data_IF_167976151070
#
_entry.id   IF_167976151070
#
_cell.length_a   1.000
_cell.length_b   1.000
_cell.length_c   1.000
_cell.angle_alpha   90.00
_cell.angle_beta   90.00
_cell.angle_gamma   90.00
#
_symmetry.space_group_name_H-M   'P 1'
#
loop_
_entity.id
_entity.type
_entity.pdbx_description
1 polymer ?
#
# COMPACT_ATOMS: atom_id res chain seq x y z
N UNK A 1 13.65 17.74 29.70
CA UNK A 1 13.78 17.34 28.26
C UNK A 1 12.61 16.66 27.36
N UNK A 2 11.28 16.39 27.62
CA UNK A 2 10.14 16.00 27.17
C UNK A 2 10.05 16.62 25.55
N UNK A 3 10.03 17.31 25.36
CA UNK A 3 10.57 18.44 24.02
C UNK A 3 11.16 17.97 23.58
N UNK A 4 12.77 17.81 23.50
CA UNK A 4 13.77 17.12 22.69
C UNK A 4 13.64 15.61 22.52
N UNK A 5 12.81 14.68 23.58
CA UNK A 5 12.67 13.12 22.72
C UNK A 5 11.44 13.47 21.90
N UNK A 6 10.67 14.13 22.10
CA UNK A 6 9.59 14.12 21.00
C UNK A 6 10.15 14.85 19.86
N UNK A 7 11.00 15.43 19.76
CA UNK A 7 11.76 16.00 18.42
C UNK A 7 12.44 14.79 17.45
N UNK A 8 13.11 14.67 18.18
CA UNK A 8 14.21 13.13 18.17
C UNK A 8 13.13 12.23 17.39
N UNK A 9 11.97 11.77 18.17
CA UNK A 9 11.04 10.71 17.80
C UNK A 9 10.69 10.78 16.16
N UNK A 10 9.80 12.48 16.29
CA UNK A 10 9.08 12.92 15.03
C UNK A 10 10.28 12.83 14.08
N UNK A 11 11.36 13.28 14.02
CA UNK A 11 12.52 13.10 13.08
C UNK A 11 12.85 11.81 12.41
N UNK A 12 12.73 10.78 13.36
CA UNK A 12 12.94 9.34 12.99
C UNK A 12 11.52 8.64 12.39
N UNK A 13 10.32 8.89 12.33
CA UNK A 13 9.35 8.50 12.61
C UNK A 13 8.48 9.09 10.99
N UNK A 14 8.97 10.74 10.59
CA UNK A 14 8.29 11.41 10.12
C UNK A 14 9.06 10.63 8.96
N UNK A 15 10.29 10.27 8.61
CA UNK A 15 10.45 10.16 6.80
C UNK A 15 9.90 8.80 6.20
N UNK A 16 9.56 8.17 7.64
CA UNK A 16 9.21 6.56 7.52
C UNK A 16 7.62 6.70 6.87
N UNK A 17 7.25 7.38 7.72
CA UNK A 17 5.52 7.62 7.51
C UNK A 17 5.20 8.34 5.79
N UNK A 18 6.46 9.46 5.92
CA UNK A 18 6.22 9.94 4.39
C UNK A 18 6.02 9.11 3.36
N UNK A 19 7.51 8.60 3.14
CA UNK A 19 7.91 7.48 2.17
C UNK A 19 7.03 6.46 2.36
N UNK A 20 6.54 5.67 3.12
CA UNK A 20 5.61 4.29 3.22
C UNK A 20 4.23 4.74 2.51
N UNK A 21 3.47 6.31 2.99
CA UNK A 21 1.61 6.37 3.06
C UNK A 21 1.37 5.84 0.89
N UNK A 22 2.57 6.65 0.68
CA UNK A 22 2.08 6.26 -1.26
C UNK A 22 2.17 4.95 -1.32
N UNK A 23 3.19 3.87 -1.07
CA UNK A 23 3.02 2.26 -1.21
C UNK A 23 2.00 1.87 -0.41
N UNK A 24 1.46 1.95 0.98
CA UNK A 24 0.67 1.45 1.23
C UNK A 24 -1.02 1.57 0.53
N UNK A 25 -1.19 3.11 -0.21
CA UNK A 25 -2.01 3.32 -0.79
C UNK A 25 -2.09 2.32 -2.43
N UNK A 26 -1.24 2.51 -2.85
CA UNK A 26 -0.66 1.33 -3.70
C UNK A 26 -0.96 0.16 -3.39
N UNK A 27 -0.31 -0.27 -2.76
CA UNK A 27 -0.88 -1.81 -2.40
C UNK A 27 -2.39 -2.09 -2.50
N UNK A 28 -2.76 -1.26 -1.63
CA UNK A 28 -4.80 -1.23 -1.21
C UNK A 28 -5.59 -1.32 -2.79
N UNK A 29 -5.15 -0.28 -3.31
CA UNK A 29 -5.72 0.09 -5.01
C UNK A 29 -5.51 -1.25 -5.80
N UNK A 30 -3.87 -1.49 -5.30
CA UNK A 30 -3.56 -2.87 -6.33
C UNK A 30 -4.39 -4.08 -5.91
N UNK A 31 -4.47 -4.83 -4.58
CA UNK A 31 -5.34 -5.39 -4.22
C UNK A 31 -6.65 -5.52 -4.85
N UNK A 32 -7.44 -3.84 -4.57
CA UNK A 32 -8.84 -3.70 -4.64
C UNK A 32 -9.24 -4.12 -6.19
N UNK A 33 -8.40 -3.23 -7.02
CA UNK A 33 -8.65 -3.75 -8.72
C UNK A 33 -7.97 -5.31 -9.15
N UNK A 34 -7.30 -5.59 -8.47
CA UNK A 34 -6.72 -7.42 -8.89
C UNK A 34 -8.66 -8.13 -8.01
N UNK A 35 -8.80 -7.86 -7.27
CA UNK A 35 -9.95 -8.51 -6.75
C UNK A 35 -11.18 -8.56 -7.59
N UNK A 36 -11.49 -6.82 -7.91
CA UNK A 36 -12.19 -6.77 -8.74
C UNK A 36 -12.11 -7.03 -10.02
N UNK A 37 -11.34 -7.12 -10.47
CA UNK A 37 -10.78 -7.59 -12.00
C UNK A 37 -11.15 -9.14 -12.46
N UNK A 38 -10.75 -9.72 -11.39
CA UNK A 38 -10.60 -11.16 -11.05
C UNK A 38 -12.15 -11.81 -10.86
N UNK A 39 -12.63 -10.87 -10.46
CA UNK A 39 -14.28 -11.21 -9.78
C UNK A 39 -15.25 -11.35 -11.12
N UNK A 40 -14.76 -9.92 -12.21
CA UNK A 40 -15.55 -9.68 -13.21
C UNK A 40 -15.03 -10.96 -14.40
N UNK A 41 -13.98 -11.05 -14.52
CA UNK A 41 -13.94 -12.31 -15.65
C UNK A 41 -13.94 -13.52 -14.88
N UNK A 42 -14.73 -14.07 -14.20
CA UNK A 42 -14.55 -15.63 -13.81
C UNK A 42 -14.81 -16.44 -15.15
N UNK A 43 -14.28 -17.40 -15.46
CA UNK A 43 -14.42 -17.94 -16.25
C UNK A 43 -13.92 -18.05 -17.65
N UNK A 44 -12.46 -16.55 -17.48
CA UNK A 44 -11.97 -16.07 -18.63
C UNK A 44 -10.89 -17.10 -18.45
N UNK A 45 -10.75 -17.19 -20.00
CA UNK A 45 -9.30 -17.90 -20.47
C UNK A 45 -8.11 -16.65 -20.45
N UNK A 46 -8.24 -15.62 -20.22
CA UNK A 46 -7.57 -14.87 -19.79
C UNK A 46 -6.93 -14.36 -19.11
N UNK A 47 -7.30 -14.79 -17.62
CA UNK A 47 -7.13 -14.86 -16.47
C UNK A 47 -6.42 -15.97 -16.09
N UNK A 48 -6.74 -17.24 -16.74
CA UNK A 48 -5.90 -18.67 -16.47
C UNK A 48 -4.72 -18.86 -17.32
N UNK A 49 -4.22 -17.78 -18.35
CA UNK A 49 -3.26 -17.71 -18.62
C UNK A 49 -2.76 -16.33 -18.50
N UNK A 50 -2.66 -15.78 -17.17
CA UNK A 50 -1.84 -14.79 -16.66
C UNK A 50 -1.31 -15.06 -15.29
N UNK A 51 -0.13 -15.66 -15.69
CA UNK A 51 1.26 -16.36 -14.86
C UNK A 51 2.13 -15.04 -13.79
#
# INVERSE_FOLDING_TARGET
MPGAIAIVVALLVFPVIALMGSTTIAALLGWALDRDGRDRNEGSELVDANY
#
